data_IF_674353484738
#
_entry.id   IF_674353484738
#
_cell.length_a   1.000
_cell.length_b   1.000
_cell.length_c   1.000
_cell.angle_alpha   90.00
_cell.angle_beta   90.00
_cell.angle_gamma   90.00
#
_symmetry.space_group_name_H-M   'P 1'
#
loop_
_entity.id
_entity.type
_entity.pdbx_description
1 polymer ?
#
# COMPACT_ATOMS: atom_id res chain seq x y z
N UNK A 1 8.09 0.29 -2.89
CA UNK A 1 7.80 1.02 -4.27
C UNK A 1 7.12 -0.26 -5.15
N UNK A 2 6.10 -0.22 -6.47
CA UNK A 2 5.70 -0.61 -7.47
C UNK A 2 5.94 0.01 -8.64
N UNK A 3 6.48 -0.62 -9.51
CA UNK A 3 6.31 0.45 -10.97
C UNK A 3 5.30 0.08 -11.69
N UNK A 4 3.97 0.53 -11.39
CA UNK A 4 2.80 0.52 -11.88
C UNK A 4 2.46 0.91 -13.69
N UNK A 5 1.83 0.03 -14.51
CA UNK A 5 1.37 -0.02 -15.45
C UNK A 5 0.60 1.26 -15.72
N UNK A 6 1.38 2.14 -16.72
CA UNK A 6 0.25 3.17 -17.45
C UNK A 6 -1.00 2.77 -18.29
N UNK A 7 -2.32 3.56 -17.51
CA UNK A 7 -3.20 3.29 -18.10
C UNK A 7 -3.30 4.76 -19.00
N UNK A 8 -4.16 4.11 -19.96
CA UNK A 8 -4.57 5.19 -21.16
C UNK A 8 -5.71 6.38 -20.33
N UNK A 9 -5.44 7.67 -20.39
CA UNK A 9 -6.31 8.88 -19.46
C UNK A 9 -5.71 9.17 -18.43
N UNK A 10 -5.30 8.23 -17.53
CA UNK A 10 -4.48 8.56 -16.36
C UNK A 10 -3.65 9.78 -16.30
N UNK A 11 -4.18 10.30 -14.71
CA UNK A 11 -2.89 11.81 -14.94
C UNK A 11 -2.05 11.02 -14.53
N UNK A 12 -0.92 9.88 -14.46
CA UNK A 12 0.31 9.47 -14.69
C UNK A 12 0.82 9.22 -16.33
N UNK A 13 -0.65 9.00 -17.12
CA UNK A 13 0.11 9.04 -19.00
C UNK A 13 0.10 10.38 -18.92
N UNK A 14 -0.92 11.22 -18.80
CA UNK A 14 -0.47 13.14 -18.26
C UNK A 14 0.56 13.34 -18.09
N UNK A 15 1.20 13.24 -16.92
CA UNK A 15 2.19 13.71 -17.00
C UNK A 15 3.34 13.08 -17.25
N UNK A 16 3.63 11.84 -17.40
CA UNK A 16 4.76 11.49 -18.11
C UNK A 16 4.57 12.04 -19.62
N UNK A 17 3.49 12.30 -20.23
CA UNK A 17 3.65 12.84 -21.62
C UNK A 17 4.33 14.00 -21.44
N UNK A 18 3.86 15.23 -20.72
CA UNK A 18 4.79 16.35 -20.53
C UNK A 18 5.76 16.38 -19.86
N UNK A 19 6.94 15.29 -19.35
CA UNK A 19 8.10 14.84 -18.89
C UNK A 19 8.10 15.09 -17.30
N UNK A 20 7.35 14.73 -16.56
CA UNK A 20 6.84 15.16 -15.06
C UNK A 20 7.12 13.77 -14.38
N UNK A 21 8.02 13.91 -13.70
CA UNK A 21 7.71 12.52 -12.36
C UNK A 21 6.78 12.82 -11.43
N UNK A 22 6.08 11.59 -11.22
CA UNK A 22 5.34 11.32 -10.68
C UNK A 22 5.62 10.08 -9.40
N UNK A 23 5.22 10.69 -8.25
CA UNK A 23 5.14 9.42 -7.50
C UNK A 23 4.09 9.38 -6.96
N UNK A 24 3.35 8.16 -7.06
CA UNK A 24 2.12 7.99 -6.04
C UNK A 24 2.14 7.43 -4.83
N UNK A 25 1.49 8.44 -3.74
CA UNK A 25 1.31 7.49 -2.34
C UNK A 25 0.61 7.44 -2.39
N UNK A 26 0.38 5.93 -1.95
CA UNK A 26 -1.31 5.29 -1.14
C UNK A 26 -0.93 4.71 0.32
N UNK A 27 -1.67 5.29 1.31
CA UNK A 27 -1.62 4.39 2.68
C UNK A 27 -2.87 4.93 3.29
N UNK A 28 -3.55 4.24 4.14
CA UNK A 28 -4.49 4.14 5.13
C UNK A 28 -5.82 3.41 4.40
N UNK A 29 -6.57 3.97 4.82
CA UNK A 29 -8.35 3.57 4.24
C UNK A 29 -9.22 4.42 4.33
N UNK A 30 -10.05 4.72 3.13
CA UNK A 30 -10.98 5.62 2.71
C UNK A 30 -12.00 5.65 4.00
N UNK A 31 -12.14 6.93 4.06
CA UNK A 31 -13.54 6.98 5.16
C UNK A 31 -13.14 7.32 6.70
N UNK A 32 -12.00 7.08 6.98
CA UNK A 32 -11.33 7.17 8.46
C UNK A 32 -10.22 7.91 8.19
N UNK A 33 -9.45 8.09 9.74
CA UNK A 33 -8.59 8.77 9.94
C UNK A 33 -7.05 7.54 10.33
N UNK A 34 -6.25 7.42 9.38
CA UNK A 34 -5.05 6.70 10.06
C UNK A 34 -4.18 7.76 10.12
N UNK A 35 -3.54 8.13 11.25
CA UNK A 35 -2.64 8.82 12.25
C UNK A 35 -1.10 8.28 11.28
N UNK A 36 -0.83 7.16 11.71
CA UNK A 36 0.13 6.50 10.93
C UNK A 36 0.84 6.68 9.32
N UNK A 37 -0.27 7.16 8.52
CA UNK A 37 -0.23 6.62 7.26
C UNK A 37 -0.52 8.64 6.82
N UNK A 38 -1.15 9.41 7.59
CA UNK A 38 -1.07 11.11 7.66
C UNK A 38 0.36 10.83 7.76
N UNK A 39 1.01 11.11 9.03
CA UNK A 39 2.47 11.51 9.02
C UNK A 39 3.31 10.78 8.30
N UNK A 40 3.13 9.56 7.84
CA UNK A 40 4.10 9.42 6.83
C UNK A 40 4.14 9.93 5.97
N UNK A 41 2.63 10.24 5.37
CA UNK A 41 2.70 11.13 4.07
C UNK A 41 3.12 12.38 4.43
N UNK A 42 2.85 13.11 5.15
CA UNK A 42 3.57 14.39 5.41
C UNK A 42 4.82 14.85 4.98
N UNK A 43 5.56 13.64 6.03
CA UNK A 43 7.28 13.46 6.24
C UNK A 43 7.69 13.21 4.75
N UNK A 44 7.00 11.93 4.18
CA UNK A 44 7.47 12.02 2.28
C UNK A 44 7.52 13.14 1.77
N UNK A 45 6.16 14.24 2.01
CA UNK A 45 6.25 15.37 0.84
C UNK A 45 7.21 16.26 0.94
N UNK A 46 7.70 16.03 2.19
CA UNK A 46 8.42 17.35 2.83
C UNK A 46 9.81 16.62 2.54
N UNK A 47 10.30 15.60 2.69
CA UNK A 47 11.35 15.30 1.99
C UNK A 47 11.73 14.89 0.60
N UNK A 48 10.65 14.72 -0.25
CA UNK A 48 10.75 15.35 -1.25
C UNK A 48 11.12 16.88 -2.02
N UNK A 49 10.45 17.94 -1.37
CA UNK A 49 10.71 18.95 -1.70
C UNK A 49 11.89 19.68 -1.52
N UNK A 50 12.54 19.28 0.01
CA UNK A 50 13.53 19.07 0.67
C UNK A 50 15.02 18.67 -0.72
N UNK A 51 14.31 17.82 -1.14
CA UNK A 51 15.34 16.72 -2.12
C UNK A 51 15.32 17.61 -3.34
N UNK A 52 14.11 18.49 -3.77
CA UNK A 52 14.54 19.42 -5.05
C UNK A 52 14.91 20.50 -4.55
N UNK A 53 15.05 20.87 -3.42
CA UNK A 53 15.69 22.65 -3.22
C UNK A 53 14.70 23.40 -3.06
N UNK A 54 12.88 23.24 -2.45
CA UNK A 54 12.39 23.60 -2.65
C UNK A 54 11.87 24.45 -1.27
N UNK A 55 12.51 23.92 -0.18
CA UNK A 55 12.73 23.97 1.09
C UNK A 55 13.96 23.72 1.60
N UNK A 56 14.03 24.58 2.86
CA UNK A 56 15.40 23.99 3.84
C UNK A 56 15.97 23.08 4.26
N UNK A 57 17.39 22.56 4.20
CA UNK A 57 17.52 20.78 4.92
C UNK A 57 17.00 20.99 5.90
N UNK A 58 16.34 19.70 6.24
CA UNK A 58 15.65 19.00 7.43
C UNK A 58 16.88 18.50 8.04
N UNK A 59 16.52 17.75 9.59
CA UNK A 59 18.00 17.02 10.14
C UNK A 59 17.60 15.89 9.35
N UNK A 60 19.16 15.51 9.56
CA UNK A 60 19.79 14.39 9.30
C UNK A 60 19.05 13.28 9.57
N UNK A 61 18.44 12.05 9.12
CA UNK A 61 17.35 11.23 9.25
C UNK A 61 18.21 9.49 8.55
N UNK A 62 17.59 8.32 9.08
CA UNK A 62 18.10 7.21 8.52
C UNK A 62 17.64 6.79 7.50
N UNK A 63 18.73 6.61 6.65
CA UNK A 63 18.09 6.57 5.22
C UNK A 63 17.55 4.94 5.05
N UNK A 64 16.03 4.84 4.93
CA UNK A 64 15.62 3.34 4.79
C UNK A 64 15.96 3.09 3.45
N UNK A 65 16.30 1.86 3.06
CA UNK A 65 16.34 1.07 1.82
C UNK A 65 15.03 0.92 1.29
N UNK A 66 15.12 1.54 -0.23
CA UNK A 66 13.49 1.48 -1.05
C UNK A 66 13.66 -0.36 -1.17
N UNK A 67 12.47 -1.04 -0.46
CA UNK A 67 12.19 -2.16 -1.26
C UNK A 67 11.25 -2.13 -2.50
N UNK A 68 11.68 -2.71 -3.86
CA UNK A 68 10.79 -2.71 -4.87
C UNK A 68 10.63 -3.95 -5.10
N UNK A 69 8.47 -3.94 -5.58
CA UNK A 69 8.08 -5.11 -5.82
C UNK A 69 8.92 -5.45 -7.20
N UNK A 70 8.76 -6.56 -7.50
CA UNK A 70 9.25 -6.95 -9.00
C UNK A 70 7.34 -7.41 -10.04
N UNK A 71 6.72 -7.62 -9.35
CA UNK A 71 4.98 -7.52 -10.09
C UNK A 71 4.00 -7.31 -8.68
N UNK A 72 3.11 -7.26 -9.26
CA UNK A 72 1.87 -7.22 -8.63
C UNK A 72 0.53 -7.74 -8.72
N UNK A 73 -0.25 -8.38 -8.29
CA UNK A 73 -1.67 -8.82 -8.85
C UNK A 73 -2.48 -8.96 -8.30
N UNK A 74 -4.27 -8.89 -8.57
CA UNK A 74 -5.24 -8.53 -8.12
C UNK A 74 -5.78 -9.95 -7.90
N UNK A 75 -6.05 -9.85 -6.47
CA UNK A 75 -7.09 -11.44 -6.44
C UNK A 75 -8.40 -10.81 -6.43
N UNK A 76 -9.38 -11.24 -7.24
CA UNK A 76 -10.19 -11.13 -7.41
C UNK A 76 -12.03 -11.83 -6.78
N UNK A 77 -12.64 -11.31 -6.48
CA UNK A 77 -13.70 -12.39 -6.09
C UNK A 77 -14.40 -12.93 -7.14
N UNK A 78 -14.25 -14.35 -7.04
CA UNK A 78 -15.10 -15.27 -7.74
C UNK A 78 -17.03 -15.68 -7.97
N UNK A 79 -17.04 -14.74 -6.66
CA UNK A 79 -18.60 -14.96 -6.94
C UNK A 79 -19.20 -13.78 -5.73
N UNK A 80 -20.55 -13.20 -5.66
CA UNK A 80 -21.17 -12.50 -4.63
C UNK A 80 -21.40 -12.82 -3.29
N UNK A 81 -21.10 -12.31 -2.60
CA UNK A 81 -21.61 -12.65 -1.39
C UNK A 81 -21.00 -12.26 0.11
N UNK A 82 -21.04 -12.87 1.15
CA UNK A 82 -20.23 -12.39 2.25
C UNK A 82 -18.97 -13.11 2.62
N UNK A 83 -18.28 -11.76 2.62
CA UNK A 83 -16.27 -12.00 2.61
C UNK A 83 -15.98 -12.31 4.30
N UNK A 84 -15.41 -13.08 4.73
CA UNK A 84 -14.65 -13.62 5.55
C UNK A 84 -12.87 -13.38 5.32
N UNK A 85 -12.51 -12.71 5.74
CA UNK A 85 -10.99 -12.44 5.48
C UNK A 85 -10.03 -13.48 6.53
N UNK A 86 -8.70 -14.02 5.89
CA UNK A 86 -7.61 -14.80 6.64
C UNK A 86 -6.70 -14.47 6.52
N UNK A 87 -6.34 -13.25 6.06
CA UNK A 87 -4.72 -12.79 6.06
C UNK A 87 -5.42 -11.12 5.85
N UNK A 88 -3.60 -10.47 6.99
CA UNK A 88 -3.75 -9.07 7.19
C UNK A 88 -3.43 -8.39 5.91
N UNK A 89 -3.65 -6.91 6.02
CA UNK A 89 -1.90 -6.20 5.37
C UNK A 89 -1.08 -6.20 6.10
N UNK A 90 0.09 -6.53 5.15
CA UNK A 90 1.83 -6.78 5.42
C UNK A 90 2.14 -8.36 5.18
N UNK A 91 1.16 -9.22 5.82
CA UNK A 91 1.05 -11.04 5.74
C UNK A 91 1.87 -11.51 4.57
N UNK A 92 2.94 -12.17 4.34
CA UNK A 92 3.44 -12.93 3.23
C UNK A 92 2.17 -14.20 3.23
N UNK A 93 2.08 -14.51 1.79
CA UNK A 93 0.93 -15.24 1.58
C UNK A 93 1.89 -16.08 0.66
N UNK A 94 1.38 -17.22 0.30
CA UNK A 94 1.66 -18.69 -0.47
C UNK A 94 0.99 -18.80 -1.54
N UNK A 95 1.47 -18.67 -2.64
CA UNK A 95 0.62 -19.30 -4.17
C UNK A 95 0.20 -20.94 -3.46
N UNK A 96 -1.52 -21.03 -3.58
CA UNK A 96 -2.08 -21.95 -3.34
C UNK A 96 -2.12 -21.76 -2.10
N UNK A 97 -2.70 -20.83 -1.25
CA UNK A 97 -3.33 -20.56 -0.11
C UNK A 97 -4.46 -19.70 -0.32
N UNK A 98 -5.15 -19.96 0.91
CA UNK A 98 -6.64 -19.39 1.59
C UNK A 98 -6.02 -18.30 1.75
N UNK A 99 -6.94 -16.78 1.18
CA UNK A 99 -6.61 -16.22 2.08
C UNK A 99 -8.26 -15.04 2.76
N UNK A 100 -8.98 -16.21 2.14
CA UNK A 100 -10.22 -15.73 2.86
C UNK A 100 -11.29 -16.85 1.87
N UNK A 101 -12.61 -16.73 2.70
CA UNK A 101 -14.01 -17.21 1.93
C UNK A 101 -14.69 -16.31 1.62
N UNK A 102 -15.71 -16.94 0.53
CA UNK A 102 -16.76 -15.70 0.40
C UNK A 102 -18.17 -16.98 0.51
N UNK A 103 -18.99 -16.71 0.94
CA UNK A 103 -20.14 -17.22 1.46
C UNK A 103 -21.70 -16.66 0.92
N UNK A 104 -22.56 -17.76 0.34
CA UNK A 104 -23.58 -17.20 0.01
C UNK A 104 -24.51 -16.31 1.47
N UNK A 105 -25.87 -15.44 1.61
CA UNK A 105 -25.95 -14.91 2.52
C UNK A 105 -26.63 -15.65 4.05
N UNK A 106 -27.19 -16.87 3.45
CA UNK A 106 -26.86 -18.02 4.58
C UNK A 106 -26.07 -18.61 5.04
N UNK A 107 -24.79 -18.89 4.69
CA UNK A 107 -23.71 -19.15 4.74
C UNK A 107 -23.18 -20.94 4.46
N UNK A 108 -24.67 -21.17 3.83
CA UNK A 108 -24.24 -22.94 3.75
C UNK A 108 -23.02 -23.36 2.01
N UNK A 109 -22.88 -22.11 1.63
CA UNK A 109 -22.12 -22.34 0.40
C UNK A 109 -20.67 -21.37 0.19
N UNK A 110 -19.56 -22.27 0.61
CA UNK A 110 -18.48 -21.43 0.82
C UNK A 110 -17.43 -22.16 -0.08
N UNK A 111 -16.86 -20.48 -0.34
CA UNK A 111 -15.95 -20.77 -1.55
C UNK A 111 -14.48 -19.81 -1.33
N UNK A 112 -13.56 -20.54 -1.00
CA UNK A 112 -12.19 -20.26 -0.52
C UNK A 112 -11.69 -19.12 -1.93
N UNK A 113 -11.08 -18.15 -1.55
CA UNK A 113 -10.09 -17.40 -2.43
C UNK A 113 -8.95 -17.63 -2.30
N UNK A 114 -8.37 -18.07 -3.29
CA UNK A 114 -7.30 -18.59 -3.09
C UNK A 114 -5.79 -17.66 -3.77
N UNK A 115 -4.72 -17.04 -3.24
CA UNK A 115 -3.52 -16.70 -3.22
C UNK A 115 -2.95 -17.40 -4.85
N UNK A 116 -2.80 -16.57 -6.18
CA UNK A 116 -2.03 -16.86 -7.57
C UNK A 116 -0.81 -16.89 -7.41
N UNK A 117 -0.63 -16.32 -6.15
CA UNK A 117 1.07 -16.07 -6.23
C UNK A 117 1.43 -16.10 -4.45
N UNK A 118 3.06 -16.57 -4.76
CA UNK A 118 3.63 -16.04 -3.41
C UNK A 118 4.24 -14.57 -3.27
N UNK A 119 3.85 -14.00 -2.49
CA UNK A 119 3.89 -12.16 -2.35
C UNK A 119 3.60 -11.52 -0.98
N UNK A 120 3.40 -10.78 -0.75
CA UNK A 120 2.82 -9.92 0.24
C UNK A 120 1.84 -9.41 0.06
N UNK A 121 0.22 -9.18 0.97
CA UNK A 121 -0.85 -8.47 0.80
C UNK A 121 -0.27 -6.94 0.81
N UNK A 122 -0.60 -6.29 -0.15
CA UNK A 122 -0.14 -4.62 -0.01
C UNK A 122 -1.71 -4.06 0.02
N UNK A 123 -2.45 -4.42 -0.42
CA UNK A 123 -4.05 -3.73 -0.33
C UNK A 123 -5.19 -5.17 -0.12
N UNK A 124 -6.12 -4.29 0.11
CA UNK A 124 -7.32 -5.23 0.91
C UNK A 124 -8.72 -4.73 0.64
N UNK A 125 -9.60 -5.41 0.28
CA UNK A 125 -11.15 -4.83 0.47
C UNK A 125 -11.23 -5.12 1.78
N UNK A 126 -11.72 -4.28 2.64
CA UNK A 126 -12.69 -4.51 4.00
C UNK A 126 -13.88 -4.70 3.95
N UNK A 127 -14.61 -4.48 2.56
CA UNK A 127 -16.21 -4.40 2.82
C UNK A 127 -16.51 -6.09 2.82
N UNK A 128 -17.61 -6.35 3.95
CA UNK A 128 -17.95 -7.70 4.93
C UNK A 128 -18.91 -8.22 2.89
N UNK A 129 -19.63 -7.38 2.44
CA UNK A 129 -20.33 -7.97 1.14
C UNK A 129 -19.33 -7.19 -0.06
N UNK A 130 -19.34 -8.59 -1.25
CA UNK A 130 -18.25 -7.91 -2.00
C UNK A 130 -19.19 -8.47 -3.47
N UNK A 131 -19.15 -8.22 -4.88
CA UNK A 131 -19.87 -8.98 -5.87
C UNK A 131 -18.48 -9.83 -6.91
N UNK A 132 -18.92 -10.27 -7.80
CA UNK A 132 -18.51 -10.78 -8.73
C UNK A 132 -17.34 -9.60 -9.37
N UNK A 133 -16.14 -10.34 -9.39
CA UNK A 133 -14.98 -9.45 -9.93
C UNK A 133 -14.68 -8.12 -9.08
N UNK A 134 -15.01 -8.11 -8.02
CA UNK A 134 -14.29 -7.01 -7.02
C UNK A 134 -13.01 -7.26 -6.43
N UNK A 135 -12.09 -6.16 -6.30
CA UNK A 135 -10.54 -6.41 -6.25
C UNK A 135 -10.44 -6.61 -4.72
N UNK A 136 -10.06 -7.83 -4.57
CA UNK A 136 -10.28 -8.60 -2.86
C UNK A 136 -8.97 -8.43 -2.07
N UNK A 137 -7.92 -8.55 -2.69
CA UNK A 137 -6.01 -8.87 -1.91
C UNK A 137 -5.56 -8.28 -3.46
N UNK A 138 -4.37 -7.27 -3.01
CA UNK A 138 -3.37 -6.60 -4.26
C UNK A 138 -2.30 -7.25 -3.80
N UNK A 139 -1.64 -8.78 -4.22
CA UNK A 139 -0.69 -9.06 -3.88
C UNK A 139 1.08 -8.69 -4.57
N UNK A 140 1.85 -8.26 -3.93
CA UNK A 140 2.88 -7.85 -4.45
C UNK A 140 4.10 -9.41 -4.26
N UNK A 141 4.87 -9.41 -5.63
CA UNK A 141 5.87 -10.54 -5.53
C UNK A 141 7.10 -9.46 -5.32
N UNK A 142 7.87 -10.61 -4.69
CA UNK A 142 9.24 -10.14 -4.24
C UNK A 142 10.28 -11.23 -4.39
N UNK A 143 11.70 -10.78 -5.09
CA UNK A 143 12.85 -12.08 -4.82
C UNK A 143 12.85 -12.97 -3.53
N UNK A 144 12.41 -11.99 -2.51
CA UNK A 144 12.75 -12.97 -1.04
C UNK A 144 11.67 -12.08 -0.27
N UNK A 145 10.69 -12.80 -0.13
CA UNK A 145 9.18 -12.11 0.58
C UNK A 145 9.48 -12.28 1.82
N UNK A 146 10.18 -13.22 2.68
CA UNK A 146 10.13 -13.63 4.24
C UNK A 146 11.14 -12.06 4.59
N UNK A 147 12.01 -11.60 3.72
CA UNK A 147 13.05 -10.43 4.17
C UNK A 147 12.46 -9.38 4.14
N UNK A 148 10.69 -9.07 3.36
CA UNK A 148 10.18 -8.00 3.32
C UNK A 148 9.32 -7.94 4.50
N UNK A 149 8.24 -8.85 4.69
CA UNK A 149 7.44 -9.16 5.70
C UNK A 149 8.01 -8.31 6.98
N UNK A 150 9.62 -8.66 7.63
CA UNK A 150 9.90 -8.55 8.38
C UNK A 150 10.23 -7.29 8.42
N UNK A 151 11.02 -6.67 7.41
CA UNK A 151 11.36 -5.39 7.31
C UNK A 151 9.58 -4.23 7.18
N UNK A 152 8.89 -4.71 7.26
CA UNK A 152 7.48 -4.17 7.31
C UNK A 152 6.94 -4.19 8.88
N UNK A 153 7.46 -5.31 9.36
CA UNK A 153 7.49 -5.76 10.91
C UNK A 153 7.98 -4.23 11.44
N UNK A 154 9.63 -4.06 11.30
CA UNK A 154 10.56 -2.98 11.93
C UNK A 154 9.86 -1.58 11.11
N UNK A 155 8.91 -1.92 10.27
CA UNK A 155 9.03 -0.52 10.22
C UNK A 155 7.95 0.06 11.10
N UNK A 156 6.56 -0.83 11.16
CA UNK A 156 5.75 -0.62 12.03
C UNK A 156 5.96 -0.03 13.66
N UNK A 157 7.20 -0.27 13.95
CA UNK A 157 7.35 -0.23 14.97
C UNK A 157 8.40 0.86 15.22
N UNK A 158 8.68 1.51 14.04
CA UNK A 158 10.12 2.17 14.20
C UNK A 158 9.10 3.94 13.99
N UNK A 159 8.05 3.79 13.62
CA UNK A 159 7.40 4.94 13.17
C UNK A 159 6.29 5.21 13.57
N UNK A 160 5.79 4.63 15.10
CA UNK A 160 5.13 5.19 16.03
C UNK A 160 5.05 7.10 16.32
N UNK A 161 6.53 7.29 16.14
CA UNK A 161 6.55 8.44 16.33
C UNK A 161 5.89 9.64 15.36
N UNK A 162 5.95 10.69 16.04
CA UNK A 162 5.32 11.63 14.50
C UNK A 162 6.07 12.79 13.91
N UNK A 163 5.48 13.72 13.19
CA UNK A 163 6.33 14.87 12.99
C UNK A 163 6.14 15.91 14.08
N UNK A 164 7.40 16.68 14.17
CA UNK A 164 7.28 18.23 15.33
C UNK A 164 7.58 19.00 14.96
N UNK A 165 7.19 20.14 15.46
CA UNK A 165 7.56 21.49 14.63
C UNK A 165 8.77 21.58 14.30
N UNK A 166 9.55 21.28 14.63
CA UNK A 166 11.29 21.20 13.97
C UNK A 166 11.18 20.63 12.32
N UNK A 167 10.32 19.87 12.02
CA UNK A 167 9.73 19.14 10.61
C UNK A 167 9.44 20.18 9.69
N UNK A 168 8.77 21.38 9.74
CA UNK A 168 8.28 22.03 9.09
C UNK A 168 8.83 23.37 9.09
N UNK A 169 9.10 24.25 7.74
CA UNK A 169 10.10 25.34 7.29
C UNK A 169 9.45 26.25 8.31
N UNK A 170 10.36 27.14 8.66
CA UNK A 170 9.75 28.49 9.71
C UNK A 170 8.59 28.70 9.19
N UNK A 171 7.43 29.34 9.17
CA UNK A 171 6.58 30.33 8.52
C UNK A 171 6.94 31.81 8.45
N UNK A 172 7.93 32.26 8.63
CA UNK A 172 8.34 33.69 9.06
C UNK A 172 9.81 33.58 7.33
N UNK A 173 10.46 32.32 7.43
CA UNK A 173 11.40 32.52 6.76
C UNK A 173 11.15 31.93 4.98
N UNK A 174 10.19 32.34 4.49
CA UNK A 174 9.82 32.21 2.97
C UNK A 174 9.07 33.53 2.27
#
# INVERSE_FOLDING_TARGET
MINANLRDGSLRQYALDKGLSMLLYEAGEGLRFDSLSIRAGARGVLNVLRQLGMIPKGRSRKIHKVIKANSSQWVRAPQAGLMRLEVTLGSRVEEGQSVGKISDAVGENENSVISPITGIVIGRNNLPVVNEGDALFHIARFDNSSRVERAIEDFQDLHIEGLDQGDYPDPHTI
#
